data_IF_545398603006
#
_entry.id   IF_545398603006
#
_cell.length_a   1.000
_cell.length_b   1.000
_cell.length_c   1.000
_cell.angle_alpha   90.00
_cell.angle_beta   90.00
_cell.angle_gamma   90.00
#
_symmetry.space_group_name_H-M   'P 1'
#
loop_
_entity.id
_entity.type
_entity.pdbx_description
1 polymer ?
#
# COMPACT_ATOMS: atom_id res chain seq x y z
N UNK A 1 7.06 -10.04 -1.38
CA UNK A 1 6.74 -10.63 -2.88
C UNK A 1 5.29 -9.51 -3.17
N UNK A 2 5.45 -9.11 -4.34
CA UNK A 2 4.33 -8.17 -4.51
C UNK A 2 3.37 -8.71 -5.87
N UNK A 3 1.85 -9.14 -5.50
CA UNK A 3 0.77 -9.00 -6.67
C UNK A 3 0.42 -8.26 -7.40
N UNK A 4 0.39 -8.12 -8.72
CA UNK A 4 -0.12 -6.82 -8.82
C UNK A 4 -1.14 -7.56 -10.48
N UNK A 5 -2.41 -7.08 -10.04
CA UNK A 5 -3.65 -7.45 -11.04
C UNK A 5 -3.52 -6.33 -12.24
N UNK A 6 -4.02 -7.00 -12.97
CA UNK A 6 -4.51 -6.88 -14.65
C UNK A 6 -5.04 -5.54 -14.28
N UNK A 7 -5.10 -4.31 -15.02
CA UNK A 7 -3.72 -4.03 -15.99
C UNK A 7 -2.57 -3.19 -15.10
N UNK A 8 -2.42 -3.33 -13.90
CA UNK A 8 -1.47 -2.69 -13.06
C UNK A 8 -0.10 -2.74 -14.00
N UNK A 9 0.34 -3.90 -14.30
CA UNK A 9 1.78 -4.47 -14.56
C UNK A 9 1.53 -3.69 -16.19
N UNK A 10 0.63 -3.21 -17.15
CA UNK A 10 0.88 -2.69 -18.16
C UNK A 10 0.81 -1.34 -18.07
N UNK A 11 1.45 -0.84 -17.13
CA UNK A 11 1.66 0.35 -16.43
C UNK A 11 3.13 0.98 -16.69
N UNK A 12 3.83 -0.14 -16.55
CA UNK A 12 5.45 -0.42 -16.27
C UNK A 12 5.86 -0.09 -17.92
N UNK A 13 6.22 1.19 -18.36
CA UNK A 13 6.56 1.18 -19.70
C UNK A 13 8.28 0.85 -19.84
N UNK A 14 9.11 0.61 -19.18
CA UNK A 14 10.34 0.67 -19.50
C UNK A 14 10.59 -1.24 -19.16
N UNK A 15 9.44 -2.12 -18.56
CA UNK A 15 9.50 -3.57 -19.10
C UNK A 15 8.46 -3.60 -19.86
N UNK A 16 7.96 -3.09 -20.91
CA UNK A 16 7.07 -3.63 -22.25
C UNK A 16 7.84 -4.25 -23.25
N UNK A 17 6.89 -4.95 -23.30
CA UNK A 17 7.61 -6.29 -24.68
C UNK A 17 8.36 -7.53 -23.53
N UNK A 18 8.27 -7.22 -22.33
CA UNK A 18 9.20 -8.14 -21.74
C UNK A 18 7.85 -9.22 -21.16
N UNK A 19 6.86 -9.42 -20.95
CA UNK A 19 5.56 -10.00 -21.08
C UNK A 19 3.96 -9.71 -21.64
N UNK A 20 3.58 -10.16 -21.72
CA UNK A 20 2.17 -10.45 -22.41
C UNK A 20 1.12 -9.26 -21.71
N UNK A 21 0.40 -7.83 -22.58
CA UNK A 21 -0.28 -7.08 -21.47
C UNK A 21 -1.87 -8.01 -21.62
N UNK A 22 -2.31 -7.10 -20.40
CA UNK A 22 -3.93 -8.29 -19.72
C UNK A 22 -3.46 -9.14 -18.92
N UNK A 23 -2.07 -9.35 -18.24
CA UNK A 23 -1.91 -10.38 -17.28
C UNK A 23 -1.73 -10.06 -16.06
N UNK A 24 -2.12 -10.68 -14.94
CA UNK A 24 -1.51 -10.49 -13.35
C UNK A 24 0.00 -10.94 -13.30
N UNK A 25 0.71 -10.13 -12.67
CA UNK A 25 2.48 -9.93 -12.69
C UNK A 25 2.15 -10.37 -11.03
N UNK A 26 3.23 -11.09 -10.71
CA UNK A 26 4.05 -11.54 -9.40
C UNK A 26 5.56 -11.23 -9.53
N UNK A 27 5.93 -9.92 -8.43
CA UNK A 27 7.39 -9.70 -8.48
C UNK A 27 8.09 -10.16 -7.34
N UNK A 28 8.81 -11.36 -6.86
CA UNK A 28 9.14 -11.81 -6.27
C UNK A 28 10.53 -11.69 -6.16
N UNK A 29 11.33 -11.63 -5.10
CA UNK A 29 12.83 -11.23 -4.52
C UNK A 29 13.20 -12.56 -3.79
N UNK A 30 14.25 -13.40 -4.45
CA UNK A 30 14.64 -14.93 -3.86
C UNK A 30 16.01 -15.17 -4.03
N UNK A 31 16.26 -15.52 -2.90
CA UNK A 31 18.19 -15.90 -2.99
C UNK A 31 18.56 -16.98 -3.52
N UNK A 32 19.43 -16.67 -3.97
CA UNK A 32 20.10 -17.37 -5.27
C UNK A 32 20.23 -18.80 -4.94
N UNK A 33 19.79 -19.25 -3.44
CA UNK A 33 20.31 -20.99 -2.95
C UNK A 33 18.72 -21.02 -3.11
N UNK A 34 17.82 -20.39 -3.20
CA UNK A 34 16.23 -20.83 -3.43
C UNK A 34 15.74 -20.82 -5.02
N UNK A 35 16.53 -20.76 -5.70
CA UNK A 35 15.90 -20.26 -7.44
C UNK A 35 15.71 -21.72 -8.08
N UNK A 36 16.64 -22.84 -7.71
CA UNK A 36 15.76 -24.15 -8.24
C UNK A 36 14.35 -24.34 -7.52
N UNK A 37 14.21 -23.78 -6.39
CA UNK A 37 12.76 -24.50 -5.99
C UNK A 37 11.85 -23.39 -6.63
N UNK A 38 12.44 -22.27 -7.06
CA UNK A 38 11.38 -21.30 -7.72
C UNK A 38 10.79 -21.35 -9.02
N UNK A 39 11.84 -22.01 -10.26
CA UNK A 39 11.94 -23.07 -11.39
C UNK A 39 11.01 -24.07 -11.08
N UNK A 40 10.60 -24.94 -9.96
CA UNK A 40 9.75 -26.00 -9.88
C UNK A 40 8.23 -25.94 -8.95
N UNK A 41 8.47 -24.10 -8.95
CA UNK A 41 7.31 -24.25 -8.85
C UNK A 41 6.33 -23.34 -9.96
N UNK A 42 6.63 -22.90 -10.79
CA UNK A 42 6.03 -22.06 -12.00
C UNK A 42 5.21 -23.40 -12.83
N UNK A 43 5.50 -24.16 -13.25
CA UNK A 43 4.67 -25.36 -13.75
C UNK A 43 3.50 -25.77 -12.66
N UNK A 44 3.47 -25.93 -11.47
CA UNK A 44 2.54 -26.20 -10.62
C UNK A 44 1.47 -25.19 -10.60
N UNK A 45 1.91 -24.07 -10.36
CA UNK A 45 0.97 -22.88 -10.72
C UNK A 45 0.99 -22.58 -11.52
N UNK A 46 0.97 -22.87 -12.87
CA UNK A 46 0.99 -22.83 -14.19
C UNK A 46 1.19 -21.13 -14.56
N UNK A 47 2.11 -20.74 -13.83
CA UNK A 47 2.58 -19.31 -13.95
C UNK A 47 4.00 -19.65 -15.13
N UNK A 48 4.67 -18.20 -15.35
CA UNK A 48 5.64 -18.66 -16.54
C UNK A 48 6.01 -17.22 -15.84
N UNK A 49 7.82 -17.70 -16.62
CA UNK A 49 8.71 -16.37 -15.55
C UNK A 49 8.85 -15.41 -17.02
N UNK A 50 8.21 -14.03 -16.93
CA UNK A 50 8.68 -12.98 -17.26
C UNK A 50 10.02 -12.49 -17.51
N UNK A 51 10.25 -12.37 -16.41
CA UNK A 51 11.85 -11.48 -16.36
C UNK A 51 12.59 -12.11 -14.94
N UNK A 52 14.00 -12.56 -15.48
CA UNK A 52 14.59 -12.78 -14.19
C UNK A 52 15.99 -11.87 -14.21
N UNK A 53 16.25 -10.80 -13.18
CA UNK A 53 17.28 -9.74 -12.92
C UNK A 53 18.22 -10.54 -11.85
N UNK A 54 19.43 -10.47 -12.53
CA UNK A 54 20.34 -11.18 -11.16
C UNK A 54 20.77 -9.77 -10.90
N UNK A 55 21.34 -10.68 -9.11
CA UNK A 55 21.93 -9.34 -8.44
C UNK A 55 22.70 -8.21 -9.19
N UNK A 56 23.96 -8.72 -10.02
CA UNK A 56 24.93 -8.06 -10.43
C UNK A 56 24.24 -6.87 -11.61
N UNK A 57 23.23 -7.55 -12.22
CA UNK A 57 22.49 -7.07 -13.23
C UNK A 57 21.68 -5.64 -12.78
N UNK A 58 21.06 -6.02 -11.51
CA UNK A 58 20.21 -4.60 -10.81
C UNK A 58 21.61 -3.66 -10.17
N UNK A 59 22.48 -4.43 -10.09
CA UNK A 59 23.46 -2.94 -9.38
C UNK A 59 23.78 -2.45 -10.54
N UNK A 60 24.38 -2.58 -11.70
CA UNK A 60 25.21 -1.82 -12.93
C UNK A 60 24.17 -1.15 -13.89
N UNK A 61 23.12 -1.42 -14.02
CA UNK A 61 21.95 -0.42 -15.02
C UNK A 61 21.02 0.49 -13.64
N UNK A 62 21.65 0.44 -12.38
CA UNK A 62 21.05 1.29 -11.72
C UNK A 62 19.41 0.99 -11.25
N UNK A 63 18.92 0.00 -11.59
CA UNK A 63 17.03 -0.32 -11.80
C UNK A 63 16.94 -1.67 -11.47
N UNK A 64 16.43 -1.76 -10.37
CA UNK A 64 15.71 -2.75 -9.40
C UNK A 64 14.86 -3.13 -10.02
N UNK A 65 14.29 -4.35 -10.35
CA UNK A 65 12.98 -4.79 -10.53
C UNK A 65 11.84 -4.31 -8.89
N UNK A 66 12.34 -4.12 -7.89
CA UNK A 66 12.26 -4.01 -6.78
C UNK A 66 11.06 -2.55 -7.01
N UNK A 67 12.01 -1.56 -7.80
CA UNK A 67 11.34 0.31 -8.14
C UNK A 67 10.16 -0.55 -8.72
N UNK A 68 9.06 -1.46 -8.82
CA UNK A 68 8.10 -1.72 -9.42
C UNK A 68 7.16 -2.48 -8.44
N UNK A 69 7.40 -2.54 -7.06
CA UNK A 69 6.85 -3.04 -5.82
C UNK A 69 6.35 -1.65 -5.25
N UNK A 70 5.53 -1.95 -4.15
CA UNK A 70 5.20 -0.32 -3.01
C UNK A 70 4.81 0.99 -3.66
N UNK A 71 4.91 1.86 -3.04
CA UNK A 71 4.66 3.17 -3.88
C UNK A 71 5.19 3.47 -5.38
N UNK A 72 5.69 2.27 -5.34
CA UNK A 72 6.35 3.00 -6.97
C UNK A 72 5.79 2.70 -7.84
N UNK A 73 4.75 0.99 -7.77
CA UNK A 73 3.59 0.76 -8.52
C UNK A 73 2.94 1.81 -8.60
N UNK A 74 2.56 2.54 -7.92
CA UNK A 74 1.62 3.62 -7.96
C UNK A 74 1.84 5.32 -8.81
N UNK A 75 3.76 5.25 -8.25
CA UNK A 75 4.21 6.20 -9.15
C UNK A 75 4.62 5.90 -10.83
N UNK A 76 4.58 4.75 -11.39
CA UNK A 76 5.11 4.22 -12.46
C UNK A 76 3.53 4.25 -13.24
N UNK A 77 2.42 4.08 -12.55
CA UNK A 77 0.84 3.81 -13.14
C UNK A 77 0.69 5.57 -13.05
N UNK A 78 0.92 6.39 -12.52
CA UNK A 78 0.46 7.91 -12.33
C UNK A 78 1.23 8.59 -13.13
N UNK A 79 2.65 8.20 -14.21
CA UNK A 79 3.37 9.13 -15.09
C UNK A 79 2.67 8.81 -16.15
N UNK A 80 1.89 7.30 -16.34
CA UNK A 80 1.52 6.89 -17.50
C UNK A 80 -0.36 7.64 -17.41
N UNK A 81 -1.35 7.49 -16.59
CA UNK A 81 -2.74 7.77 -16.19
C UNK A 81 -2.46 8.49 -14.82
N UNK A 82 -2.89 9.48 -15.19
CA UNK A 82 -2.65 10.69 -14.08
C UNK A 82 -4.26 10.90 -13.37
N UNK A 83 -4.87 10.10 -13.62
CA UNK A 83 -6.36 10.23 -13.24
C UNK A 83 -6.22 8.83 -11.67
N UNK A 84 -4.90 8.13 -11.98
CA UNK A 84 -5.61 6.90 -10.73
C UNK A 84 -4.63 7.86 -9.49
N UNK A 85 -5.27 7.19 -8.63
CA UNK A 85 -4.39 7.11 -7.04
C UNK A 85 -4.31 6.29 -6.20
N UNK A 86 -4.15 5.51 -5.37
CA UNK A 86 -3.95 5.13 -4.07
C UNK A 86 -4.84 4.73 -3.13
N UNK A 87 -5.00 3.46 -2.66
CA UNK A 87 -6.05 3.17 -1.28
C UNK A 87 -4.05 2.64 -0.47
N UNK A 88 -4.29 2.49 0.97
CA UNK A 88 -3.48 1.51 1.94
C UNK A 88 -4.05 0.76 2.88
N UNK A 89 -4.26 -0.53 2.52
CA UNK A 89 -5.52 -1.50 3.03
C UNK A 89 -4.26 -2.49 3.99
N UNK A 90 -4.86 -3.13 4.62
CA UNK A 90 -4.42 -4.04 5.93
C UNK A 90 -4.84 -5.00 6.01
N UNK A 91 -5.44 -6.16 4.96
CA UNK A 91 -5.75 -7.19 5.01
C UNK A 91 -5.75 -8.09 6.15
N UNK A 92 -6.76 -9.08 6.87
CA UNK A 92 -7.03 -9.79 7.83
C UNK A 92 -6.25 -10.60 7.42
N UNK A 93 -4.65 -11.14 8.63
CA UNK A 93 -3.81 -12.37 8.55
C UNK A 93 -4.68 -14.24 8.23
N UNK A 94 -5.74 -14.18 8.55
CA UNK A 94 -6.66 -15.36 8.68
C UNK A 94 -7.53 -15.47 7.15
N UNK A 95 -7.72 -14.24 6.80
CA UNK A 95 -8.54 -13.95 5.93
C UNK A 95 -8.64 -13.33 4.31
N UNK A 96 -7.08 -13.22 3.75
CA UNK A 96 -6.96 -12.23 3.44
C UNK A 96 -7.04 -12.57 1.80
N UNK A 97 -6.91 -14.05 1.49
CA UNK A 97 -7.29 -14.15 -0.08
C UNK A 97 -8.40 -14.14 -0.67
N UNK A 98 -9.86 -14.41 0.27
CA UNK A 98 -11.10 -14.37 0.49
C UNK A 98 -11.24 -13.01 0.55
N UNK A 99 -10.58 -11.50 1.21
CA UNK A 99 -10.74 -10.54 1.32
C UNK A 99 -10.45 -10.03 0.25
N UNK A 100 -9.68 -10.53 -0.45
CA UNK A 100 -8.80 -9.78 -1.72
C UNK A 100 -9.74 -9.80 -3.18
N UNK A 101 -9.97 -11.08 -3.07
CA UNK A 101 -10.95 -11.77 -3.86
C UNK A 101 -12.09 -10.85 -4.48
N UNK A 102 -13.11 -10.84 -2.98
CA UNK A 102 -14.43 -10.05 -2.55
C UNK A 102 -13.64 -8.94 -3.37
N UNK A 103 -13.29 -7.93 -3.36
CA UNK A 103 -12.53 -6.59 -2.86
C UNK A 103 -12.74 -6.53 -5.03
N UNK A 104 -11.93 -7.09 -5.31
CA UNK A 104 -11.50 -7.31 -6.68
C UNK A 104 -12.68 -7.36 -7.65
N UNK A 105 -13.71 -8.62 -7.38
CA UNK A 105 -14.81 -8.39 -7.70
C UNK A 105 -15.81 -7.31 -7.14
N UNK A 106 -15.84 -6.38 -6.09
CA UNK A 106 -16.97 -5.66 -6.02
C UNK A 106 -16.72 -4.39 -6.55
N UNK A 107 -15.30 -4.01 -7.41
CA UNK A 107 -15.04 -2.87 -7.76
C UNK A 107 -14.44 -2.94 -9.57
N UNK A 108 -14.57 -4.17 -9.81
CA UNK A 108 -14.66 -4.30 -11.36
C UNK A 108 -13.79 -3.52 -12.18
N UNK A 109 -12.29 -3.48 -11.72
CA UNK A 109 -11.45 -2.93 -12.71
C UNK A 109 -11.66 -1.00 -12.42
N UNK A 110 -12.38 -0.64 -11.79
CA UNK A 110 -12.29 0.34 -10.28
C UNK A 110 -11.03 0.81 -9.73
N UNK A 111 -11.49 0.26 -8.94
CA UNK A 111 -9.83 -0.18 -7.86
C UNK A 111 -9.32 -1.50 -8.47
N UNK A 112 -8.11 -1.71 -8.11
CA UNK A 112 -7.07 -2.66 -8.71
C UNK A 112 -5.98 -3.06 -7.83
N UNK A 113 -5.89 -4.13 -7.67
CA UNK A 113 -5.84 -5.27 -6.46
C UNK A 113 -4.19 -4.93 -6.81
N UNK A 114 -3.47 -4.11 -5.94
CA UNK A 114 -1.72 -4.11 -5.79
C UNK A 114 -1.67 -4.86 -4.06
N UNK A 115 -1.04 -5.96 -4.24
CA UNK A 115 -1.11 -6.81 -2.64
C UNK A 115 0.77 -7.22 -2.39
N UNK A 116 1.37 -6.54 -1.12
CA UNK A 116 2.64 -6.66 -1.02
C UNK A 116 2.24 -7.73 0.24
N UNK A 117 3.10 -9.05 -0.10
CA UNK A 117 3.38 -10.05 0.92
C UNK A 117 4.45 -9.99 1.95
N UNK A 118 3.97 -9.83 3.26
CA UNK A 118 4.69 -9.63 4.41
C UNK A 118 4.40 -10.44 5.37
N UNK A 119 5.62 -10.62 6.47
CA UNK A 119 5.52 -10.86 8.08
C UNK A 119 5.27 -10.02 9.01
N UNK A 120 4.54 -9.90 9.62
CA UNK A 120 4.61 -9.13 11.00
C UNK A 120 5.59 -9.78 11.75
N UNK A 121 5.35 -9.30 13.41
CA UNK A 121 6.93 -9.21 14.25
C UNK A 121 6.55 -11.22 14.52
N UNK A 122 6.12 -11.40 14.64
CA UNK A 122 5.32 -12.79 15.39
C UNK A 122 5.24 -13.84 14.04
N UNK A 123 5.95 -13.40 12.71
CA UNK A 123 6.19 -14.32 11.71
C UNK A 123 5.01 -14.52 11.17
N UNK A 124 3.97 -14.60 11.37
CA UNK A 124 2.69 -14.77 10.37
C UNK A 124 2.48 -13.96 9.01
N UNK A 125 2.23 -14.93 8.09
CA UNK A 125 2.03 -13.95 6.95
C UNK A 125 0.67 -13.00 6.81
N UNK A 126 1.16 -11.78 6.32
CA UNK A 126 -0.06 -10.96 6.27
C UNK A 126 0.23 -10.26 4.93
N UNK A 127 -0.91 -10.00 4.35
CA UNK A 127 -1.12 -9.27 3.20
C UNK A 127 -1.37 -7.53 3.48
N UNK A 128 -0.73 -6.46 3.09
CA UNK A 128 -0.89 -4.93 2.72
C UNK A 128 -1.14 -4.82 1.29
N UNK A 129 -2.18 -4.02 0.66
CA UNK A 129 -2.71 -3.62 -0.16
C UNK A 129 -2.25 -1.90 -0.50
N UNK A 130 -2.53 -1.98 -1.91
CA UNK A 130 -1.73 -0.68 -2.40
C UNK A 130 -2.97 -0.21 -3.51
N UNK A 131 -3.95 -0.46 -3.22
CA UNK A 131 -4.94 -0.85 -4.51
C UNK A 131 -5.11 0.44 -5.36
N UNK A 132 -4.90 0.54 -6.87
CA UNK A 132 -4.74 1.80 -7.72
C UNK A 132 -6.23 2.10 -7.84
N UNK A 133 -6.70 3.09 -7.90
CA UNK A 133 -8.20 3.47 -7.74
C UNK A 133 -8.02 4.47 -9.05
N UNK A 134 -9.74 4.77 -10.08
CA UNK A 134 -9.39 5.55 -10.91
C UNK A 134 -10.42 6.51 -10.27
N UNK A 135 -9.76 7.21 -9.50
CA UNK A 135 -9.93 8.57 -8.91
C UNK A 135 -11.32 9.39 -9.85
N UNK A 136 -12.76 9.82 -9.20
CA UNK A 136 -13.73 10.38 -10.07
C UNK A 136 -13.76 11.99 -8.84
N UNK A 137 -14.23 11.04 -7.74
CA UNK A 137 -14.92 12.15 -6.65
C UNK A 137 -14.29 11.96 -5.31
N UNK A 138 -14.68 12.89 -4.35
CA UNK A 138 -13.75 12.52 -3.13
C UNK A 138 -15.03 11.90 -2.57
N UNK A 139 -16.52 12.25 -2.94
CA UNK A 139 -17.42 11.53 -2.21
C UNK A 139 -17.37 9.48 -2.96
N UNK A 140 -17.06 9.56 -4.10
CA UNK A 140 -16.87 7.86 -4.19
C UNK A 140 -15.37 7.43 -4.09
N UNK A 141 -14.66 8.04 -3.04
CA UNK A 141 -13.44 7.68 -3.10
C UNK A 141 -13.40 7.26 -1.81
N UNK A 142 -13.93 8.20 -0.57
CA UNK A 142 -14.44 7.78 0.65
C UNK A 142 -15.47 6.62 0.69
N UNK A 143 -16.62 6.91 -0.14
CA UNK A 143 -17.27 4.98 -0.34
C UNK A 143 -16.59 4.32 -0.96
N UNK A 144 -15.76 4.23 -1.36
CA UNK A 144 -14.39 2.83 -1.45
C UNK A 144 -13.86 2.59 -0.63
N UNK A 145 -12.97 3.51 0.55
CA UNK A 145 -12.73 3.39 1.58
C UNK A 145 -13.78 2.41 2.62
N UNK A 146 -15.15 3.28 2.72
CA UNK A 146 -16.02 2.59 3.47
C UNK A 146 -16.49 1.14 3.30
N UNK A 147 -16.49 0.86 1.76
CA UNK A 147 -16.64 -0.46 1.82
C UNK A 147 -15.91 -1.34 1.73
N UNK A 148 -14.49 -1.01 1.84
CA UNK A 148 -13.52 -1.90 2.46
C UNK A 148 -13.40 -2.02 3.87
N UNK A 149 -13.73 -0.58 4.65
CA UNK A 149 -13.95 -0.96 5.93
C UNK A 149 -15.15 -2.15 6.59
N UNK A 150 -16.23 -1.99 5.80
CA UNK A 150 -17.78 -2.63 5.72
C UNK A 150 -17.00 -4.25 5.59
N UNK A 151 -16.02 -4.62 4.90
CA UNK A 151 -15.67 -6.00 4.53
C UNK A 151 -14.64 -6.53 5.37
N UNK A 152 -14.28 -5.88 6.58
CA UNK A 152 -13.10 -5.93 7.59
C UNK A 152 -11.92 -5.64 7.13
N UNK A 153 -11.49 -4.95 5.65
CA UNK A 153 -10.40 -4.42 5.80
C UNK A 153 -10.09 -2.99 6.49
N UNK A 154 -8.57 -2.89 7.07
CA UNK A 154 -8.49 -1.84 7.43
C UNK A 154 -8.05 -0.57 6.56
N UNK A 155 -8.28 0.43 6.42
CA UNK A 155 -7.68 1.17 5.22
C UNK A 155 -6.71 1.97 6.78
N UNK A 156 -5.66 2.30 5.82
CA UNK A 156 -4.87 3.72 6.66
C UNK A 156 -5.40 4.54 5.24
N UNK A 157 -6.06 6.09 5.76
CA UNK A 157 -6.01 6.83 4.75
C UNK A 157 -4.97 7.31 4.17
N UNK A 158 -4.45 7.70 2.94
CA UNK A 158 -3.64 8.24 3.10
C UNK A 158 -3.75 9.39 2.09
N UNK A 159 -5.18 9.86 1.93
CA UNK A 159 -5.83 11.44 1.39
C UNK A 159 -6.01 12.26 2.48
N UNK A 160 -5.52 12.38 3.48
CA UNK A 160 -5.67 13.13 4.60
C UNK A 160 -3.97 13.28 4.96
N UNK A 161 -3.71 14.55 5.81
CA UNK A 161 -2.38 15.06 6.00
C UNK A 161 -2.53 14.48 7.68
N UNK A 162 -3.54 14.18 8.46
CA UNK A 162 -3.75 14.76 10.07
C UNK A 162 -3.47 13.22 10.09
N UNK A 163 -2.47 12.62 10.98
CA UNK A 163 -2.10 11.40 11.88
C UNK A 163 -3.12 10.46 11.91
N UNK A 164 -4.18 11.36 12.76
CA UNK A 164 -5.02 11.04 13.58
C UNK A 164 -6.14 10.10 12.58
N UNK A 165 -6.13 11.07 11.17
CA UNK A 165 -7.25 10.66 10.27
C UNK A 165 -6.59 9.54 9.15
N UNK A 166 -5.23 9.61 9.65
CA UNK A 166 -4.91 8.31 8.49
C UNK A 166 -4.40 7.27 9.08
N UNK A 167 -3.33 6.38 9.29
CA UNK A 167 -3.06 5.50 9.86
C UNK A 167 -3.12 4.73 11.22
N UNK A 168 -3.16 6.15 12.20
CA UNK A 168 -3.08 6.22 13.45
C UNK A 168 -4.38 5.92 14.60
N UNK A 169 -4.82 6.51 14.26
CA UNK A 169 -6.54 6.65 14.47
C UNK A 169 -6.31 7.68 15.71
N UNK A 170 -6.68 6.63 16.88
CA UNK A 170 -6.82 7.61 18.39
C UNK A 170 -5.52 7.63 18.40
N UNK A 171 -4.54 8.75 18.81
CA UNK A 171 -3.11 9.24 19.26
C UNK A 171 -3.11 9.01 20.66
N UNK A 172 -2.27 7.88 21.51
CA UNK A 172 -2.30 7.56 22.82
C UNK A 172 -1.61 9.29 23.65
N UNK A 173 -2.21 9.22 24.77
CA UNK A 173 -1.55 10.19 25.26
C UNK A 173 -0.22 10.41 25.95
N UNK A 174 0.39 9.31 25.74
CA UNK A 174 1.70 9.56 26.30
C UNK A 174 2.98 9.83 25.24
N UNK A 175 2.19 9.65 23.44
CA UNK A 175 2.25 10.29 22.02
C UNK A 175 2.50 12.00 22.53
N UNK A 176 1.44 12.38 22.40
CA UNK A 176 1.00 13.55 23.06
C UNK A 176 2.31 14.58 24.22
N UNK A 177 2.21 13.97 25.09
CA UNK A 177 2.91 14.17 26.32
C UNK A 177 4.99 14.65 25.44
N UNK A 178 5.05 13.22 25.21
CA UNK A 178 6.28 13.09 24.50
C UNK A 178 6.36 13.86 23.23
N UNK A 179 5.44 14.72 22.81
CA UNK A 179 5.69 15.54 21.57
C UNK A 179 5.62 17.12 22.48
N UNK A 180 4.90 17.18 23.12
CA UNK A 180 5.01 18.37 24.40
C UNK A 180 6.46 18.44 24.97
N UNK A 181 6.88 17.57 25.57
CA UNK A 181 8.32 17.94 25.92
C UNK A 181 9.30 17.92 24.83
N UNK A 182 9.54 17.58 24.17
CA UNK A 182 10.35 17.78 22.58
C UNK A 182 10.34 18.70 21.88
N UNK A 183 8.98 19.39 21.96
CA UNK A 183 8.49 20.38 20.81
C UNK A 183 7.46 21.40 21.57
N UNK A 184 8.18 22.18 22.76
CA UNK A 184 6.85 23.39 23.26
C UNK A 184 6.73 24.13 22.83
N UNK A 185 7.16 24.50 21.73
CA UNK A 185 6.40 25.69 20.52
C UNK A 185 6.06 25.33 19.00
N UNK A 186 5.53 23.99 19.16
CA UNK A 186 4.60 23.90 18.27
C UNK A 186 5.83 23.51 16.66
N UNK A 187 6.94 24.05 16.95
CA UNK A 187 7.90 24.56 15.23
C UNK A 187 8.12 22.85 14.41
N UNK A 188 7.76 21.75 15.23
CA UNK A 188 7.82 20.39 14.39
C UNK A 188 6.55 19.92 13.69
N UNK A 189 6.43 20.05 12.29
CA UNK A 189 5.63 19.53 11.28
C UNK A 189 3.95 20.08 11.66
N UNK A 190 3.98 21.22 12.09
CA UNK A 190 2.70 22.08 12.90
C UNK A 190 1.84 21.32 11.59
N UNK A 191 0.38 21.45 12.24
CA UNK A 191 -1.04 20.63 11.61
C UNK A 191 -0.82 19.38 11.19
N UNK A 192 -0.06 18.20 11.52
CA UNK A 192 0.44 16.72 10.87
C UNK A 192 -0.48 15.95 12.39
N UNK A 193 -0.07 16.53 13.71
CA UNK A 193 -0.73 15.93 14.46
C UNK A 193 -1.69 17.62 15.24
N UNK A 194 -2.84 17.04 15.59
CA UNK A 194 -3.89 18.01 15.91
C UNK A 194 -3.79 18.21 17.44
N UNK A 195 -2.49 18.52 17.74
CA UNK A 195 -2.06 18.93 19.67
C UNK A 195 -3.01 20.22 19.42
N UNK A 196 -3.69 20.90 19.10
CA UNK A 196 -4.13 21.90 19.02
C UNK A 196 -6.11 22.05 18.95
N UNK A 197 -6.13 20.29 18.71
CA UNK A 197 -7.68 19.80 19.31
C UNK A 197 -7.59 19.37 21.01
N UNK A 198 -6.64 18.69 21.23
CA UNK A 198 -6.84 18.72 22.50
C UNK A 198 -6.42 19.73 23.36
N UNK A 199 -6.03 20.61 22.88
CA UNK A 199 -5.41 21.78 24.00
C UNK A 199 -7.22 22.30 24.02
N UNK A 200 -7.96 22.93 23.36
CA UNK A 200 -9.07 23.96 23.34
C UNK A 200 -10.21 23.42 24.41
N UNK A 201 -10.26 22.24 25.28
CA UNK A 201 -11.05 22.04 26.41
C UNK A 201 -10.69 21.65 27.45
N UNK A 202 -9.73 22.47 28.08
CA UNK A 202 -8.91 22.68 29.21
C UNK A 202 -8.61 24.10 29.13
N UNK A 203 -8.42 24.89 29.15
CA UNK A 203 -8.79 26.31 28.93
C UNK A 203 -9.93 27.04 29.56
N UNK A 204 -11.60 27.03 30.03
CA UNK A 204 -12.80 27.14 30.05
C UNK A 204 -12.97 27.08 31.73
N UNK A 205 -12.26 26.64 32.36
CA UNK A 205 -12.42 26.45 33.64
C UNK A 205 -11.92 26.85 34.57
N UNK A 206 -11.05 27.48 34.76
CA UNK A 206 -10.09 28.50 35.33
C UNK A 206 -10.49 30.00 35.69
N UNK A 207 -11.53 30.45 36.00
CA UNK A 207 -11.73 31.82 36.26
C UNK A 207 -13.35 31.89 37.18
N UNK A 208 -12.52 31.53 38.83
CA UNK A 208 -13.71 32.40 39.96
C UNK A 208 -12.80 31.60 41.11
#
# INVERSE_FOLDING_TARGET
MALLATPIADYFSHLNDRYRAGQHAVISLIAEESEGLCASLLPRHRGSNAIRQASEEARTRNGSLMEYCWNHTTLHALKVDNTLTYLQTAFDPLRYPQQILQMEQHFAGEVMSHIEFLRDIEGNLTASGLQLVRYTTPERLNAIMQIFRDNDVKINNPHVLQVEDGKQGVIRPDVVAVKQSLDPAGLLNPGSCAAGRCATSWNSTATR
#
